data_IF_506028344289
#
_entry.id   IF_506028344289
#
_cell.length_a   1.000
_cell.length_b   1.000
_cell.length_c   1.000
_cell.angle_alpha   90.00
_cell.angle_beta   90.00
_cell.angle_gamma   90.00
#
_symmetry.space_group_name_H-M   'P 1'
#
loop_
_entity.id
_entity.type
_entity.pdbx_description
1 polymer ?
#
# COMPACT_ATOMS: atom_id res chain seq x y z
N UNK A 1 10.01 3.62 -0.89
CA UNK A 1 11.35 3.68 -0.03
C UNK A 1 12.65 4.76 0.47
N UNK A 2 12.64 4.98 -0.98
CA UNK A 2 14.25 5.65 -0.66
C UNK A 2 14.46 7.30 -1.02
N UNK A 3 12.89 8.30 -1.04
CA UNK A 3 12.36 8.87 -0.78
C UNK A 3 12.09 9.58 0.35
N UNK A 4 11.73 8.84 1.23
CA UNK A 4 11.21 9.47 2.61
C UNK A 4 12.77 9.51 3.37
N UNK A 5 13.89 8.36 3.04
CA UNK A 5 15.10 8.46 3.93
C UNK A 5 15.64 9.81 3.47
N UNK A 6 15.27 10.28 2.69
CA UNK A 6 15.74 11.65 1.95
C UNK A 6 15.54 12.27 2.58
N UNK A 7 14.36 12.56 2.50
CA UNK A 7 13.40 13.61 3.62
C UNK A 7 13.33 13.69 4.94
N UNK A 8 13.82 12.28 5.16
CA UNK A 8 14.07 12.19 6.93
C UNK A 8 15.79 13.15 7.62
N UNK A 9 16.54 12.84 6.19
CA UNK A 9 18.17 12.98 6.45
C UNK A 9 17.78 14.70 6.26
N UNK A 10 17.43 14.86 5.18
CA UNK A 10 17.58 16.81 4.87
C UNK A 10 16.79 17.18 6.44
N UNK A 11 15.94 16.73 6.83
CA UNK A 11 15.28 16.80 7.93
C UNK A 11 16.21 17.28 9.23
N UNK A 12 16.59 16.01 9.40
CA UNK A 12 17.67 15.92 10.21
C UNK A 12 18.60 17.04 10.63
N UNK A 13 18.97 17.38 9.45
CA UNK A 13 20.40 18.48 9.13
C UNK A 13 19.67 19.38 9.37
N UNK A 14 18.16 19.88 9.08
CA UNK A 14 18.30 21.49 9.19
C UNK A 14 17.55 21.54 10.71
N UNK A 15 17.63 20.29 11.66
CA UNK A 15 17.43 21.02 12.98
C UNK A 15 18.72 20.94 13.59
N UNK A 16 19.70 20.27 12.47
CA UNK A 16 20.86 20.40 13.37
C UNK A 16 21.56 21.83 12.86
N UNK A 17 21.28 22.19 11.76
CA UNK A 17 21.75 23.39 11.69
C UNK A 17 21.19 24.12 12.50
N UNK A 18 19.96 24.32 12.71
CA UNK A 18 19.06 25.59 13.55
C UNK A 18 19.67 25.21 14.51
N UNK A 19 19.59 24.48 15.72
CA UNK A 19 19.97 24.40 17.05
C UNK A 19 21.63 24.68 17.10
N UNK A 20 22.33 24.22 16.22
CA UNK A 20 23.99 24.97 15.93
C UNK A 20 23.46 26.69 16.14
N UNK A 21 22.91 27.34 15.13
CA UNK A 21 22.83 28.65 14.74
C UNK A 21 22.37 29.43 16.51
N UNK A 22 20.98 28.47 17.31
CA UNK A 22 20.90 28.89 18.16
C UNK A 22 21.76 28.65 19.23
N UNK A 23 22.83 27.76 19.52
CA UNK A 23 23.51 27.36 20.44
C UNK A 23 24.60 29.00 20.56
N UNK A 24 25.18 28.96 18.81
CA UNK A 24 25.93 30.18 18.62
C UNK A 24 25.81 31.31 18.98
N UNK A 25 24.37 31.77 19.23
CA UNK A 25 23.47 32.89 19.45
C UNK A 25 23.68 32.94 21.10
N UNK A 26 23.12 31.86 21.88
CA UNK A 26 23.19 31.41 22.78
C UNK A 26 24.41 31.77 24.10
N UNK A 27 25.41 30.93 23.36
CA UNK A 27 26.64 31.40 24.11
C UNK A 27 27.02 32.48 24.09
N UNK A 28 27.28 33.42 23.64
CA UNK A 28 27.52 34.87 23.51
C UNK A 28 27.07 35.86 24.69
N UNK A 29 25.48 35.49 24.44
CA UNK A 29 24.37 36.42 25.13
C UNK A 29 24.52 35.66 26.93
N UNK A 30 24.87 34.40 26.86
CA UNK A 30 24.92 33.81 28.12
C UNK A 30 26.52 34.64 28.74
N UNK A 31 27.35 34.81 28.18
CA UNK A 31 28.29 35.46 28.67
C UNK A 31 28.15 36.79 28.64
N UNK A 32 28.07 37.53 27.61
CA UNK A 32 27.32 39.21 28.42
C UNK A 32 26.60 39.25 29.50
N UNK A 33 25.40 37.90 29.46
CA UNK A 33 24.75 38.69 30.89
C UNK A 33 25.62 38.23 32.00
N UNK A 34 26.35 36.96 31.72
CA UNK A 34 27.48 36.84 33.23
C UNK A 34 28.37 37.89 33.72
N UNK A 35 28.88 39.20 32.42
CA UNK A 35 29.64 39.66 32.67
C UNK A 35 29.13 41.28 32.90
N UNK A 36 27.46 41.66 32.96
CA UNK A 36 26.92 42.44 33.57
C UNK A 36 27.23 43.51 32.06
N UNK A 37 27.68 43.26 30.88
CA UNK A 37 27.87 44.03 29.67
C UNK A 37 26.77 43.59 29.04
N UNK A 38 25.89 45.11 28.26
CA UNK A 38 24.76 44.77 26.95
C UNK A 38 23.70 45.10 27.65
N UNK A 39 23.01 46.16 27.82
CA UNK A 39 21.75 46.71 28.00
C UNK A 39 20.81 46.44 27.30
N UNK A 40 21.64 47.12 25.74
CA UNK A 40 20.77 47.15 24.62
C UNK A 40 20.05 46.29 23.34
N UNK A 41 21.43 45.12 23.22
CA UNK A 41 20.68 44.44 22.38
C UNK A 41 20.20 43.15 23.18
N UNK A 42 20.14 42.97 24.30
CA UNK A 42 19.29 41.85 25.17
C UNK A 42 17.95 41.24 24.83
N UNK A 43 17.28 42.31 25.22
CA UNK A 43 15.57 41.79 24.13
C UNK A 43 15.92 41.37 23.04
N UNK A 44 15.89 42.20 22.33
CA UNK A 44 16.09 41.65 20.48
C UNK A 44 16.46 40.10 20.41
N UNK A 45 17.61 39.54 21.22
CA UNK A 45 17.95 38.40 20.90
C UNK A 45 17.38 37.61 21.83
N UNK A 46 16.96 37.84 23.10
CA UNK A 46 15.34 37.36 23.52
C UNK A 46 14.45 36.98 22.80
N UNK A 47 13.95 37.49 22.03
CA UNK A 47 12.83 37.57 20.89
C UNK A 47 13.19 36.65 19.58
N UNK A 48 14.53 36.98 19.09
CA UNK A 48 14.94 36.18 18.28
C UNK A 48 14.56 34.64 18.20
N UNK A 49 15.42 34.22 19.97
CA UNK A 49 15.65 33.00 20.48
C UNK A 49 14.39 32.74 20.86
N UNK A 50 13.29 33.39 21.41
CA UNK A 50 11.99 33.10 21.22
C UNK A 50 11.36 32.30 19.91
N UNK A 51 11.78 33.11 19.09
CA UNK A 51 10.59 32.69 17.71
C UNK A 51 11.66 31.66 17.20
N UNK A 52 13.12 31.54 17.45
CA UNK A 52 13.21 30.36 16.87
C UNK A 52 13.01 29.01 17.84
N UNK A 53 12.68 28.99 18.84
CA UNK A 53 12.16 28.00 19.45
C UNK A 53 11.01 27.89 18.95
N UNK A 54 10.12 28.57 19.27
CA UNK A 54 8.93 27.83 18.58
C UNK A 54 8.33 27.57 17.63
N UNK A 55 9.71 27.99 16.38
CA UNK A 55 9.65 27.76 15.40
C UNK A 55 10.23 26.43 14.95
N UNK A 56 10.64 25.77 16.05
CA UNK A 56 11.70 24.32 16.06
C UNK A 56 10.60 23.51 16.81
N UNK A 57 9.45 24.21 17.26
CA UNK A 57 8.73 22.95 18.51
C UNK A 57 7.93 22.81 17.29
N UNK A 58 7.08 24.06 16.64
CA UNK A 58 6.44 23.95 15.69
C UNK A 58 6.67 22.67 14.87
N UNK A 59 8.09 22.79 13.94
CA UNK A 59 8.10 22.29 12.56
C UNK A 59 8.24 21.05 13.55
N UNK A 60 8.85 20.58 14.42
CA UNK A 60 9.47 19.32 14.89
C UNK A 60 7.72 18.91 15.40
N UNK A 61 6.87 19.62 16.02
CA UNK A 61 5.59 18.74 16.17
C UNK A 61 4.61 18.36 14.94
N UNK A 62 4.70 19.17 13.98
CA UNK A 62 4.29 19.13 12.61
C UNK A 62 5.10 17.59 11.97
N UNK A 63 6.49 17.78 12.27
CA UNK A 63 6.80 16.61 11.60
C UNK A 63 6.36 15.41 12.13
N UNK A 64 6.41 15.43 13.86
CA UNK A 64 5.94 14.15 14.25
C UNK A 64 4.55 13.92 14.32
N UNK A 65 3.49 14.78 14.18
CA UNK A 65 2.46 14.22 13.50
C UNK A 65 2.37 13.39 12.08
N UNK A 66 2.75 14.15 11.12
CA UNK A 66 3.18 13.78 9.73
C UNK A 66 3.83 12.43 9.59
N UNK A 67 5.10 11.74 10.61
CA UNK A 67 5.42 10.60 11.08
C UNK A 67 4.71 9.60 11.59
N UNK A 68 3.73 10.11 12.42
CA UNK A 68 3.02 9.16 12.60
C UNK A 68 1.26 8.61 11.98
N UNK A 69 1.03 9.79 11.26
CA UNK A 69 0.54 9.53 9.91
C UNK A 69 0.45 8.23 9.31
N UNK A 70 1.62 8.66 8.77
CA UNK A 70 2.53 7.85 7.55
C UNK A 70 2.61 6.27 8.45
N UNK A 71 3.46 6.62 9.55
CA UNK A 71 3.30 5.24 10.00
C UNK A 71 2.31 4.24 10.68
N UNK A 72 1.34 4.84 10.67
CA UNK A 72 -0.18 4.60 11.01
C UNK A 72 -0.49 3.88 9.69
N UNK A 73 -0.45 4.88 8.68
CA UNK A 73 -0.95 4.22 6.98
C UNK A 73 -0.69 3.12 6.81
N UNK A 74 -1.50 2.56 6.43
CA UNK A 74 -1.57 1.17 5.70
C UNK A 74 -2.54 1.10 4.06
N UNK A 75 -1.62 0.50 3.34
CA UNK A 75 -2.10 0.32 1.98
C UNK A 75 -2.39 -1.03 1.64
N UNK A 76 -4.22 -0.83 1.18
CA UNK A 76 -4.09 -2.46 0.63
C UNK A 76 -4.41 -2.47 -0.57
N UNK A 77 -3.80 -3.38 -2.08
CA UNK A 77 -3.70 -3.27 -3.02
C UNK A 77 -4.37 -4.18 -3.60
N UNK A 78 -5.20 -4.70 -4.44
CA UNK A 78 -5.57 -5.38 -5.61
C UNK A 78 -5.76 -5.27 -6.73
N UNK A 79 -4.83 -6.16 -7.89
CA UNK A 79 -4.23 -6.34 -9.08
C UNK A 79 -5.16 -7.71 -9.84
N UNK A 80 -5.59 -7.27 -10.90
CA UNK A 80 -5.58 -8.90 -11.52
C UNK A 80 -5.61 -8.18 -13.13
N UNK A 81 -4.75 -8.76 -13.77
CA UNK A 81 -3.61 -8.91 -15.44
C UNK A 81 -4.92 -10.17 -15.64
N UNK A 82 -5.80 -10.20 -16.80
CA UNK A 82 -6.44 -11.00 -17.24
C UNK A 82 -6.00 -10.63 -18.86
N UNK A 83 -5.00 -11.55 -19.51
CA UNK A 83 -4.22 -11.40 -20.47
C UNK A 83 -4.93 -12.40 -21.19
N UNK A 84 -4.95 -12.23 -22.71
CA UNK A 84 -5.39 -13.41 -24.18
C UNK A 84 -4.77 -13.29 -25.53
N UNK A 85 -3.90 -14.65 -25.49
CA UNK A 85 -3.69 -14.16 -26.93
C UNK A 85 -4.42 -13.99 -28.10
N UNK A 86 -5.91 -14.45 -28.10
CA UNK A 86 -6.49 -13.72 -29.17
C UNK A 86 -8.33 -13.19 -28.29
N UNK A 87 -8.28 -11.65 -29.14
CA UNK A 87 -9.75 -10.88 -28.55
C UNK A 87 -10.95 -11.84 -28.63
N UNK A 88 -11.26 -12.81 -27.78
CA UNK A 88 -12.47 -13.52 -27.37
C UNK A 88 -13.10 -13.24 -26.07
N UNK A 89 -14.64 -13.33 -26.04
CA UNK A 89 -15.43 -13.03 -25.02
C UNK A 89 -14.76 -13.93 -24.13
N UNK A 90 -14.48 -14.24 -22.66
CA UNK A 90 -14.65 -14.87 -21.35
C UNK A 90 -15.48 -14.28 -20.08
N UNK A 91 -15.39 -15.42 -18.94
CA UNK A 91 -15.87 -14.99 -18.23
C UNK A 91 -14.60 -15.58 -16.70
N UNK A 92 -14.27 -15.23 -16.45
CA UNK A 92 -13.10 -15.77 -15.07
C UNK A 92 -13.27 -15.47 -13.63
N UNK A 93 -13.96 -16.20 -12.36
CA UNK A 93 -13.90 -16.44 -11.71
C UNK A 93 -12.58 -16.46 -10.47
N UNK A 94 -12.46 -15.21 -10.21
CA UNK A 94 -11.10 -15.41 -8.94
C UNK A 94 -11.30 -14.87 -7.46
N UNK A 95 -10.58 -15.34 -6.96
CA UNK A 95 -10.54 -14.79 -5.28
C UNK A 95 -10.73 -13.21 -5.21
N UNK A 96 -11.35 -13.04 -3.81
CA UNK A 96 -11.30 -11.20 -3.64
C UNK A 96 -11.17 -11.27 -2.56
N UNK A 97 -10.67 -9.71 -1.90
CA UNK A 97 -10.60 -9.80 -0.38
C UNK A 97 -12.03 -9.55 -0.26
N UNK A 98 -12.21 -10.55 1.54
CA UNK A 98 -13.31 -9.56 2.22
C UNK A 98 -13.37 -8.72 2.47
N UNK A 99 -12.77 -7.69 2.28
CA UNK A 99 -12.71 -6.51 2.71
C UNK A 99 -13.91 -5.59 2.14
N UNK A 100 -15.00 -5.24 2.16
CA UNK A 100 -16.08 -4.66 1.23
C UNK A 100 -15.71 -3.43 0.95
N UNK A 101 -15.14 -2.79 1.88
CA UNK A 101 -14.25 -1.52 1.04
C UNK A 101 -13.31 -1.54 -0.01
N UNK A 102 -12.81 -2.45 0.02
CA UNK A 102 -11.78 -2.76 -1.39
C UNK A 102 -12.87 -3.40 -2.48
N UNK A 103 -13.67 -4.17 -1.99
CA UNK A 103 -14.56 -4.51 -3.34
C UNK A 103 -15.45 -3.44 -3.58
N UNK A 104 -16.01 -2.14 -2.96
CA UNK A 104 -16.59 -1.06 -3.62
C UNK A 104 -15.12 0.13 -4.36
N UNK A 105 -14.06 -0.11 -4.19
CA UNK A 105 -13.27 0.65 -4.61
C UNK A 105 -12.50 -0.15 -6.30
N UNK A 106 -13.07 -1.28 -6.50
CA UNK A 106 -12.88 -2.08 -7.74
C UNK A 106 -13.23 -1.02 -8.96
N UNK A 107 -11.85 -0.88 -10.06
CA UNK A 107 -11.94 -0.58 -11.52
C UNK A 107 -11.56 -1.40 -12.43
N UNK A 108 -12.03 -1.36 -13.54
CA UNK A 108 -12.16 -2.05 -14.45
C UNK A 108 -11.41 -0.51 -15.27
N UNK A 109 -9.85 -1.00 -16.30
CA UNK A 109 -9.28 -0.61 -16.40
C UNK A 109 -9.22 -1.26 -18.44
N UNK A 110 -10.24 -1.56 -19.20
CA UNK A 110 -10.92 -1.64 -20.21
C UNK A 110 -12.02 -1.02 -20.73
N UNK A 111 -12.03 -1.13 -21.55
CA UNK A 111 -13.58 -0.62 -22.29
C UNK A 111 -14.23 -2.31 -22.66
N UNK A 112 -13.88 -3.27 -22.59
CA UNK A 112 -14.79 -4.51 -22.97
C UNK A 112 -14.22 -5.32 -22.05
N UNK A 113 -14.42 -4.35 -20.56
CA UNK A 113 -14.44 -5.63 -19.25
C UNK A 113 -15.57 -4.80 -18.56
N UNK A 114 -16.03 -6.04 -17.38
CA UNK A 114 -17.06 -5.92 -16.59
C UNK A 114 -16.78 -6.46 -15.16
N UNK A 115 -17.11 -6.07 -13.99
CA UNK A 115 -16.44 -6.92 -12.95
C UNK A 115 -18.23 -6.86 -12.05
N UNK A 116 -18.49 -8.06 -11.25
CA UNK A 116 -19.17 -8.71 -11.03
C UNK A 116 -18.83 -8.92 -9.17
N UNK A 117 -19.16 -9.02 -8.40
CA UNK A 117 -19.22 -10.15 -7.30
C UNK A 117 -20.25 -10.93 -7.04
N UNK A 118 -20.37 -12.11 -7.18
CA UNK A 118 -21.01 -13.41 -7.07
C UNK A 118 -20.71 -14.38 -5.97
N UNK A 119 -21.81 -15.15 -5.28
CA UNK A 119 -21.85 -16.23 -4.60
C UNK A 119 -21.27 -17.38 -5.82
N UNK A 120 -20.57 -18.17 -5.22
CA UNK A 120 -19.96 -19.24 -6.07
C UNK A 120 -20.20 -20.71 -5.03
N UNK A 121 -20.11 -22.11 -5.47
CA UNK A 121 -19.82 -23.21 -5.06
C UNK A 121 -18.74 -22.99 -3.57
N UNK A 122 -17.04 -22.61 -4.71
CA UNK A 122 -16.34 -21.96 -3.91
C UNK A 122 -16.21 -21.18 -3.00
N UNK A 123 -17.31 -20.04 -2.83
CA UNK A 123 -17.26 -18.97 -2.18
C UNK A 123 -17.34 -17.90 -2.77
N UNK A 124 -17.24 -16.68 -2.85
CA UNK A 124 -17.80 -15.25 -2.64
C UNK A 124 -16.61 -15.32 -3.94
N UNK A 125 -16.81 -14.88 -5.39
CA UNK A 125 -15.82 -14.62 -6.39
C UNK A 125 -15.90 -13.22 -7.09
N UNK A 126 -14.77 -12.94 -7.26
CA UNK A 126 -14.74 -11.96 -8.33
C UNK A 126 -15.32 -12.03 -9.98
N UNK A 127 -16.26 -11.98 -9.86
CA UNK A 127 -16.65 -12.03 -11.81
C UNK A 127 -16.65 -11.36 -12.54
N UNK A 128 -15.42 -11.57 -13.62
CA UNK A 128 -14.69 -10.61 -14.71
C UNK A 128 -15.03 -11.38 -16.02
N UNK A 129 -16.08 -10.63 -16.20
CA UNK A 129 -16.45 -10.79 -17.91
C UNK A 129 -15.35 -9.78 -18.95
N UNK A 130 -15.08 -10.25 -19.85
CA UNK A 130 -13.68 -9.41 -20.89
C UNK A 130 -14.33 -9.88 -22.31
N UNK A 131 -13.05 -9.43 -23.08
CA UNK A 131 -13.19 -9.30 -23.97
C UNK A 131 -11.83 -8.99 -24.61
N UNK A 132 -10.69 -9.90 -24.77
CA UNK A 132 -9.58 -8.86 -25.26
C UNK A 132 -8.50 -9.33 -23.34
N UNK A 133 -8.20 -8.17 -23.58
CA UNK A 133 -7.28 -8.42 -22.26
C UNK A 133 -7.99 -7.16 -21.34
N UNK A 134 -8.08 -7.40 -19.88
CA UNK A 134 -8.53 -6.83 -18.96
C UNK A 134 -7.46 -6.85 -17.83
N UNK A 135 -7.86 -5.65 -17.23
CA UNK A 135 -7.17 -5.23 -15.79
C UNK A 135 -8.09 -4.41 -14.79
N UNK A 136 -8.10 -5.36 -13.48
CA UNK A 136 -8.85 -5.06 -12.40
C UNK A 136 -8.16 -4.24 -11.88
N UNK A 137 -8.28 -3.46 -10.89
CA UNK A 137 -7.66 -2.43 -9.77
C UNK A 137 -8.63 -2.36 -8.67
N UNK A 138 -7.74 -2.29 -7.53
CA UNK A 138 -8.58 -1.68 -6.58
C UNK A 138 -7.50 -1.30 -5.34
N UNK A 139 -7.20 0.35 -4.90
CA UNK A 139 -6.43 0.42 -4.04
C UNK A 139 -7.41 0.91 -2.77
N UNK A 140 -7.01 0.79 -1.26
CA UNK A 140 -7.35 1.85 -0.25
C UNK A 140 -6.06 2.39 0.37
N UNK A 141 -6.46 3.15 1.36
CA UNK A 141 -5.88 3.75 1.80
C UNK A 141 -6.15 4.09 3.17
N UNK A 142 -5.40 4.00 4.25
CA UNK A 142 -6.43 4.09 5.64
C UNK A 142 -5.49 4.38 7.07
N UNK A 143 -5.43 5.37 7.71
CA UNK A 143 -5.10 4.89 8.82
C UNK A 143 -5.36 3.96 10.03
N UNK A 144 -4.48 2.93 10.00
CA UNK A 144 -4.93 2.01 10.90
C UNK A 144 -5.00 0.29 10.25
N UNK A 145 -4.60 -1.15 11.64
CA UNK A 145 -4.76 -1.98 10.52
C UNK A 145 -5.93 -2.57 9.86
N UNK A 146 -5.74 -2.98 8.28
CA UNK A 146 -6.77 -3.41 7.93
C UNK A 146 -7.24 -5.42 7.96
N UNK A 147 -7.79 -5.40 8.74
CA UNK A 147 -8.53 -6.42 10.14
C UNK A 147 -8.55 -7.49 9.12
N UNK A 148 -9.58 -7.42 8.07
CA UNK A 148 -10.65 -8.09 6.90
C UNK A 148 -9.34 -8.09 5.56
N UNK A 149 -8.54 -8.83 5.33
CA UNK A 149 -7.66 -8.63 4.07
C UNK A 149 -7.86 -10.07 3.10
N UNK A 150 -7.65 -11.10 4.17
CA UNK A 150 -7.39 -12.03 3.85
C UNK A 150 -8.31 -12.44 2.45
N UNK A 151 -8.29 -13.43 1.15
CA UNK A 151 -8.70 -14.08 0.16
C UNK A 151 -9.91 -14.56 0.51
N UNK A 152 -10.68 -14.96 -0.31
CA UNK A 152 -12.13 -16.16 -0.56
C UNK A 152 -11.80 -17.10 -1.46
N UNK A 153 -12.77 -17.94 -1.36
CA UNK A 153 -12.26 -19.17 -2.56
C UNK A 153 -11.55 -20.13 -1.52
N UNK A 154 -10.91 -19.51 -0.33
CA UNK A 154 -10.07 -20.86 -0.34
C UNK A 154 -10.33 -22.78 -0.09
N UNK A 155 -9.30 -23.58 -0.77
CA UNK A 155 -9.46 -24.89 -0.93
C UNK A 155 -9.14 -25.60 0.62
N UNK A 156 -10.24 -25.94 1.46
CA UNK A 156 -9.94 -26.15 2.68
C UNK A 156 -8.65 -28.11 2.70
N UNK A 157 -8.76 -28.32 2.07
CA UNK A 157 -7.78 -29.69 1.87
C UNK A 157 -5.98 -29.79 1.96
N UNK A 158 -5.55 -28.35 2.00
CA UNK A 158 -3.71 -27.94 1.82
C UNK A 158 -3.33 -28.37 3.47
N UNK A 159 -1.94 -28.34 2.99
CA UNK A 159 -1.19 -28.25 3.85
C UNK A 159 -1.11 -26.98 4.79
N UNK A 160 -0.15 -26.92 6.15
CA UNK A 160 -0.29 -26.04 7.59
C UNK A 160 0.38 -25.04 6.52
N UNK A 161 0.98 -24.49 5.55
CA UNK A 161 2.28 -23.53 4.96
C UNK A 161 1.91 -22.86 3.66
N UNK A 162 0.58 -23.44 2.99
CA UNK A 162 0.23 -23.07 1.65
C UNK A 162 -0.96 -22.64 1.57
N UNK A 163 -1.72 -21.68 1.30
CA UNK A 163 -3.03 -21.75 0.56
C UNK A 163 -3.41 -21.55 -0.37
N UNK A 164 -4.35 -22.31 -0.60
CA UNK A 164 -4.86 -22.86 -2.15
C UNK A 164 -6.02 -22.08 -2.73
N UNK A 165 -6.57 -21.76 -3.16
CA UNK A 165 -7.69 -20.64 -4.22
C UNK A 165 -8.05 -21.50 -5.18
N UNK A 166 -9.63 -21.24 -5.46
CA UNK A 166 -9.92 -21.90 -6.39
C UNK A 166 -9.91 -20.38 -7.33
N UNK A 167 -10.05 -20.94 -8.99
CA UNK A 167 -10.21 -20.01 -10.19
C UNK A 167 -11.09 -20.41 -11.10
N UNK A 168 -11.75 -19.94 -11.29
CA UNK A 168 -13.14 -20.76 -12.51
C UNK A 168 -12.91 -19.70 -13.89
N UNK A 169 -12.93 -20.90 -14.51
CA UNK A 169 -13.17 -20.17 -15.97
C UNK A 169 -13.73 -20.86 -17.10
N UNK A 170 -14.94 -20.00 -17.68
CA UNK A 170 -15.82 -20.10 -18.56
C UNK A 170 -15.84 -19.11 -19.82
N UNK A 171 -15.15 -19.86 -20.91
CA UNK A 171 -15.28 -19.30 -22.10
C UNK A 171 -16.04 -19.64 -22.78
N UNK A 172 -17.36 -20.14 -22.57
CA UNK A 172 -18.60 -20.06 -23.26
C UNK A 172 -18.52 -21.25 -24.82
N UNK A 173 -17.70 -22.47 -24.44
CA UNK A 173 -17.35 -23.37 -25.97
C UNK A 173 -16.72 -23.22 -26.28
N UNK A 174 -15.44 -21.77 -26.62
CA UNK A 174 -14.14 -21.21 -27.52
C UNK A 174 -13.62 -21.87 -27.93
N UNK A 175 -13.06 -22.47 -29.13
CA UNK A 175 -11.87 -23.51 -30.00
C UNK A 175 -10.76 -22.92 -29.81
N UNK A 176 -9.92 -22.36 -29.41
CA UNK A 176 -8.78 -22.06 -29.29
C UNK A 176 -8.58 -20.25 -28.24
N UNK A 177 -7.15 -20.67 -27.81
CA UNK A 177 -7.17 -19.61 -26.98
C UNK A 177 -6.25 -19.92 -25.66
N UNK A 178 -4.90 -19.41 -25.34
CA UNK A 178 -4.21 -19.02 -24.15
C UNK A 178 -4.77 -18.02 -23.22
N UNK A 179 -5.20 -18.09 -22.14
CA UNK A 179 -5.20 -16.97 -20.67
C UNK A 179 -4.25 -17.29 -19.77
N UNK A 180 -4.11 -16.27 -19.83
CA UNK A 180 -2.86 -16.20 -19.00
C UNK A 180 -3.85 -14.97 -17.16
N UNK A 181 -3.72 -15.21 -16.28
CA UNK A 181 -4.86 -14.82 -14.99
C UNK A 181 -3.63 -14.74 -14.28
N UNK A 182 -3.11 -13.44 -14.06
CA UNK A 182 -2.36 -12.78 -13.10
C UNK A 182 -3.16 -11.89 -11.87
N UNK A 183 -3.08 -12.27 -10.80
CA UNK A 183 -3.37 -11.92 -9.72
C UNK A 183 -2.37 -11.51 -8.33
N UNK A 184 -2.52 -10.22 -8.11
CA UNK A 184 -2.19 -9.95 -6.43
C UNK A 184 -2.55 -9.28 -5.60
N UNK A 185 -2.95 -9.26 -4.34
CA UNK A 185 -3.12 -8.92 -3.34
C UNK A 185 -1.64 -8.58 -2.29
N UNK A 186 -1.54 -7.10 -2.08
CA UNK A 186 -0.95 -6.57 -1.57
C UNK A 186 -1.29 -5.67 -0.40
N UNK A 187 -0.44 -5.97 0.79
CA UNK A 187 -1.06 -4.74 2.19
C UNK A 187 0.64 -4.53 2.74
N UNK A 188 0.78 -3.77 1.78
CA UNK A 188 1.74 -2.81 2.46
C UNK A 188 1.37 -1.65 4.18
N UNK A 189 2.33 -2.17 5.34
CA UNK A 189 2.31 -1.22 6.26
C UNK A 189 3.75 -0.66 6.65
N UNK A 190 3.96 -0.10 7.62
CA UNK A 190 5.39 0.34 7.86
C UNK A 190 6.09 -0.83 8.46
N UNK A 191 5.44 -1.70 9.34
CA UNK A 191 5.92 -3.06 9.28
C UNK A 191 6.29 -4.20 8.90
N UNK A 192 5.19 -4.65 8.15
CA UNK A 192 4.75 -5.63 7.72
C UNK A 192 4.35 -5.45 5.82
N UNK A 193 4.43 -6.28 5.18
CA UNK A 193 4.11 -6.61 4.06
C UNK A 193 4.03 -8.14 3.54
N UNK A 194 2.85 -7.92 3.17
CA UNK A 194 2.32 -9.53 2.66
C UNK A 194 1.34 -9.10 1.74
N UNK A 195 2.03 -10.09 0.38
CA UNK A 195 1.58 -10.35 -0.61
C UNK A 195 0.74 -11.73 -0.93
N UNK A 196 -0.46 -11.73 -1.62
CA UNK A 196 -1.30 -12.90 -2.20
C UNK A 196 -0.62 -12.87 -4.09
N UNK A 197 0.76 -13.97 -4.25
CA UNK A 197 0.41 -13.58 -5.97
C UNK A 197 0.00 -15.13 -6.76
N UNK A 198 -0.75 -15.40 -7.57
CA UNK A 198 -1.00 -16.33 -8.59
C UNK A 198 -0.57 -16.07 -10.14
N UNK A 199 0.11 -16.72 -10.83
CA UNK A 199 0.04 -16.75 -12.36
C UNK A 199 -0.67 -17.84 -12.49
N UNK A 200 -1.39 -18.00 -13.63
CA UNK A 200 -2.27 -19.06 -14.57
C UNK A 200 -2.03 -19.01 -15.67
N UNK A 201 -1.89 -20.15 -16.88
CA UNK A 201 -1.53 -20.15 -17.79
C UNK A 201 -2.87 -21.42 -18.43
N UNK A 202 -3.77 -20.98 -18.79
CA UNK A 202 -4.73 -21.68 -19.32
C UNK A 202 -5.08 -22.32 -21.02
N UNK A 203 -4.84 -23.60 -21.36
CA UNK A 203 -4.72 -23.76 -22.77
C UNK A 203 -6.31 -24.29 -23.00
N UNK A 204 -6.73 -24.84 -23.72
CA UNK A 204 -8.37 -25.05 -25.00
C UNK A 204 -8.62 -26.12 -24.21
N UNK A 205 -10.17 -25.90 -23.94
CA UNK A 205 -11.17 -26.93 -23.72
C UNK A 205 -11.37 -27.07 -21.79
N UNK A 206 -11.47 -25.92 -20.92
CA UNK A 206 -11.37 -26.41 -19.33
C UNK A 206 -12.62 -25.33 -19.13
N UNK A 207 -13.46 -25.94 -17.75
CA UNK A 207 -14.42 -25.82 -16.78
C UNK A 207 -14.30 -24.89 -15.43
N UNK A 208 -13.06 -25.68 -15.20
CA UNK A 208 -12.09 -25.08 -13.18
C UNK A 208 -11.06 -25.37 -13.30
N UNK A 209 -10.71 -24.80 -12.53
CA UNK A 209 -9.42 -25.13 -12.16
C UNK A 209 -8.88 -24.60 -10.38
N UNK A 210 -7.05 -25.06 -9.90
CA UNK A 210 -7.48 -24.87 -8.74
C UNK A 210 -5.72 -24.43 -9.03
N UNK A 211 -5.94 -23.26 -8.27
CA UNK A 211 -4.29 -22.68 -8.47
C UNK A 211 -3.62 -22.73 -7.32
N UNK A 212 -2.37 -23.14 -7.07
CA UNK A 212 -1.41 -23.11 -6.16
C UNK A 212 -0.87 -21.54 -6.18
N UNK A 213 -1.00 -20.75 -4.87
CA UNK A 213 -0.24 -19.39 -4.30
C UNK A 213 0.78 -19.64 -3.91
N UNK A 214 1.96 -19.09 -4.19
CA UNK A 214 2.73 -18.61 -3.09
C UNK A 214 2.94 -17.72 -2.36
N UNK A 215 2.39 -17.98 -1.01
CA UNK A 215 2.35 -17.01 -0.01
C UNK A 215 3.58 -16.53 0.62
N UNK A 216 4.42 -15.34 0.09
CA UNK A 216 5.21 -14.56 0.85
C UNK A 216 4.48 -13.68 2.16
N UNK A 217 5.07 -13.86 3.05
CA UNK A 217 4.99 -13.21 4.86
C UNK A 217 6.56 -12.74 4.75
N UNK A 218 6.78 -10.94 4.53
CA UNK A 218 7.98 -10.50 4.88
C UNK A 218 7.74 -9.68 5.84
N UNK A 219 7.92 -10.03 7.01
CA UNK A 219 8.38 -8.93 8.20
C UNK A 219 9.81 -8.31 8.38
N UNK A 220 9.87 -6.69 8.35
CA UNK A 220 11.06 -5.81 8.76
C UNK A 220 11.21 -6.13 9.98
N UNK A 221 11.12 -7.22 10.85
CA UNK A 221 11.98 -7.17 12.83
C UNK A 221 13.01 -6.61 12.88
#
# INVERSE_FOLDING_TARGET
>A
MAFVIGDMVCTVMLLVGLSTILFMLLVPTLAEYRNGKGRSTRPMVIIVMAVLIVALVGYSTWLYVDYQEWMGTEELEYTLNVTMSEPVHGVVYVPISVNTALQGALEVDSDNGSITIEETPMGLALRVEFTGNVTVHARLERLGEFKDFHLTMLDERHLAASRYHWVGLDTGGMPNGTVSVEFMLEQHSFDHTEWSWASMEVDEGWESYKVTFEYYDWYYG
#
